data_IF_162259858287
#
_entry.id   IF_162259858287
#
_cell.length_a   1.000
_cell.length_b   1.000
_cell.length_c   1.000
_cell.angle_alpha   90.00
_cell.angle_beta   90.00
_cell.angle_gamma   90.00
#
_symmetry.space_group_name_H-M   'P 1'
#
loop_
_entity.id
_entity.type
_entity.pdbx_description
1 polymer ?
#
# COMPACT_ATOMS: atom_id res chain seq x y z
N UNK A 1 -6.66 -30.18 23.90
CA UNK A 1 -7.57 -30.66 24.92
C UNK A 1 -7.65 -29.20 26.18
N UNK A 2 -6.60 -28.54 26.73
CA UNK A 2 -6.74 -27.46 27.43
C UNK A 2 -7.45 -26.29 27.74
N UNK A 3 -7.40 -25.86 26.43
CA UNK A 3 -8.34 -24.35 25.69
C UNK A 3 -9.52 -24.98 25.72
N UNK A 4 -10.41 -26.11 25.15
CA UNK A 4 -11.45 -26.73 25.69
C UNK A 4 -12.58 -26.22 26.85
N UNK A 5 -11.75 -27.03 28.07
CA UNK A 5 -11.89 -27.17 29.25
C UNK A 5 -11.71 -25.56 29.99
N UNK A 6 -11.29 -25.14 29.23
CA UNK A 6 -11.12 -23.12 30.23
C UNK A 6 -12.02 -22.22 29.38
N UNK A 7 -12.05 -22.57 28.00
CA UNK A 7 -13.67 -22.08 27.42
C UNK A 7 -14.50 -22.43 28.55
N UNK A 8 -15.17 -23.78 28.74
CA UNK A 8 -15.97 -24.18 29.37
C UNK A 8 -16.68 -23.16 30.50
N UNK A 9 -15.17 -23.33 30.88
CA UNK A 9 -15.01 -22.21 32.55
C UNK A 9 -15.69 -20.58 32.12
N UNK A 10 -14.86 -20.64 31.45
CA UNK A 10 -15.09 -18.95 31.38
C UNK A 10 -16.23 -18.17 30.25
N UNK A 11 -16.96 -19.43 29.91
CA UNK A 11 -18.43 -19.16 28.92
C UNK A 11 -19.57 -18.92 30.46
N UNK A 12 -19.35 -19.57 30.94
CA UNK A 12 -20.16 -19.29 32.35
C UNK A 12 -20.08 -17.75 32.78
N UNK A 13 -18.60 -16.88 32.22
CA UNK A 13 -18.85 -15.59 32.95
C UNK A 13 -18.83 -14.88 31.58
N UNK A 14 -19.41 -15.16 30.97
CA UNK A 14 -19.08 -14.46 29.46
C UNK A 14 -17.99 -14.25 28.43
N UNK A 15 -16.97 -14.79 28.86
CA UNK A 15 -15.67 -15.21 27.95
C UNK A 15 -15.15 -16.17 27.17
N UNK A 16 -14.64 -16.19 26.45
CA UNK A 16 -13.75 -17.21 25.44
C UNK A 16 -12.78 -16.83 25.12
N UNK A 17 -11.39 -18.42 25.16
CA UNK A 17 -10.48 -17.90 24.48
C UNK A 17 -10.38 -18.37 22.91
N UNK A 18 -9.97 -17.30 21.94
CA UNK A 18 -10.22 -18.00 20.76
C UNK A 18 -8.55 -17.80 20.36
N UNK A 19 -8.18 -18.74 19.36
CA UNK A 19 -7.13 -18.73 19.17
C UNK A 19 -7.13 -18.12 17.64
N UNK A 20 -6.55 -16.48 18.30
CA UNK A 20 -6.67 -15.48 16.60
C UNK A 20 -5.88 -15.95 15.73
N UNK A 21 -6.03 -16.84 14.23
CA UNK A 21 -4.89 -17.25 13.40
C UNK A 21 -4.85 -15.83 12.01
N UNK A 22 -5.32 -14.91 12.61
CA UNK A 22 -4.87 -13.66 12.00
C UNK A 22 -3.54 -13.08 12.31
N UNK A 23 -2.76 -12.89 11.65
CA UNK A 23 -1.46 -12.43 11.59
C UNK A 23 -1.64 -10.95 11.60
N UNK A 24 -2.44 -10.30 11.26
CA UNK A 24 -3.34 -8.46 11.48
C UNK A 24 -3.78 -8.43 12.67
N UNK A 25 -2.71 -6.85 13.21
CA UNK A 25 -3.42 -6.21 14.42
C UNK A 25 -4.72 -6.39 14.26
N UNK A 26 -5.57 -6.47 15.39
CA UNK A 26 -6.92 -6.10 15.53
C UNK A 26 -7.37 -5.20 15.11
N UNK A 27 -6.72 -3.94 15.72
CA UNK A 27 -7.27 -2.05 15.33
C UNK A 27 -7.37 -2.20 14.32
N UNK A 28 -6.17 -2.79 12.98
CA UNK A 28 -6.69 -2.70 11.41
C UNK A 28 -7.52 -3.35 11.06
N UNK A 29 -7.91 -4.86 11.92
CA UNK A 29 -9.36 -5.71 11.54
C UNK A 29 -10.83 -4.64 11.58
N UNK A 30 -10.59 -3.80 12.43
CA UNK A 30 -11.64 -3.27 13.29
C UNK A 30 -12.22 -2.02 12.49
N UNK A 31 -11.30 -0.95 12.03
CA UNK A 31 -10.96 0.27 11.50
C UNK A 31 -11.36 -0.02 9.87
N UNK A 32 -13.37 0.10 9.60
CA UNK A 32 -13.96 -0.01 9.08
C UNK A 32 -13.94 0.59 7.59
N UNK A 33 -13.39 1.71 8.39
CA UNK A 33 -12.90 3.33 6.94
C UNK A 33 -11.63 3.02 6.49
N UNK A 34 -10.71 2.46 7.01
CA UNK A 34 -9.72 1.79 6.55
C UNK A 34 -9.77 0.73 5.93
N UNK A 35 -9.97 -0.14 5.58
CA UNK A 35 -10.82 -1.49 4.84
C UNK A 35 -10.81 -1.06 3.97
N UNK A 36 -12.26 -0.13 3.91
CA UNK A 36 -12.91 0.03 2.16
C UNK A 36 -12.02 0.41 1.48
N UNK A 37 -11.09 1.71 1.71
CA UNK A 37 -9.56 2.05 0.95
C UNK A 37 -8.82 1.26 0.67
N UNK A 38 -8.54 0.23 1.59
CA UNK A 38 -7.36 -1.00 1.35
C UNK A 38 -7.95 -1.62 0.55
N UNK A 39 -9.47 -2.39 0.36
CA UNK A 39 -9.61 -3.38 -0.79
C UNK A 39 -9.28 -2.52 -2.28
N UNK A 40 -9.77 -1.25 -2.19
CA UNK A 40 -9.46 -0.63 -3.34
C UNK A 40 -7.94 -0.39 -3.79
N UNK A 41 -7.38 0.05 -2.98
CA UNK A 41 -6.09 -0.25 -3.03
C UNK A 41 -4.86 -1.19 -3.20
N UNK A 42 -5.45 -2.73 -2.86
CA UNK A 42 -4.72 -3.93 -2.33
C UNK A 42 -4.20 -4.29 -3.74
N UNK A 43 -4.61 -4.71 -4.73
CA UNK A 43 -4.44 -4.67 -6.03
C UNK A 43 -3.33 -4.08 -7.09
N UNK A 44 -2.77 -2.98 -6.28
CA UNK A 44 -2.03 -1.66 -6.85
C UNK A 44 -0.73 -1.43 -6.20
N UNK A 45 -0.65 -2.20 -5.40
CA UNK A 45 0.88 -2.46 -4.17
C UNK A 45 1.22 -3.35 -3.55
N UNK A 46 2.93 -3.40 -3.22
CA UNK A 46 3.47 -4.43 -2.84
C UNK A 46 3.46 -4.32 -1.15
N UNK A 47 2.88 -3.20 -0.65
CA UNK A 47 3.05 -2.98 0.59
C UNK A 47 1.84 -3.47 1.10
N UNK A 48 2.62 -4.30 2.82
CA UNK A 48 1.45 -4.63 3.53
C UNK A 48 0.33 -3.67 3.95
N UNK A 49 -0.81 -4.65 4.41
CA UNK A 49 -1.71 -3.95 4.85
C UNK A 49 -0.96 -3.10 6.13
N UNK A 50 -0.38 -2.93 6.81
CA UNK A 50 -0.06 -2.23 7.95
C UNK A 50 0.84 -1.25 7.14
N UNK A 51 1.89 -0.75 6.52
CA UNK A 51 2.44 -0.14 5.93
C UNK A 51 1.10 0.92 5.17
N UNK A 52 0.20 0.17 4.40
CA UNK A 52 -0.83 0.90 4.25
C UNK A 52 -1.62 1.58 4.96
N UNK A 53 -1.97 1.18 6.45
CA UNK A 53 -2.19 1.81 7.76
C UNK A 53 -1.83 3.17 7.91
N UNK A 54 -0.33 2.59 7.85
CA UNK A 54 0.56 3.89 8.48
C UNK A 54 0.64 4.84 7.37
N UNK A 55 0.15 4.75 6.09
CA UNK A 55 0.39 5.74 5.52
C UNK A 55 -0.85 6.65 5.81
N UNK A 56 -1.76 5.48 5.50
CA UNK A 56 -3.63 6.03 5.50
C UNK A 56 -3.55 6.89 6.94
N UNK A 57 -3.32 6.75 8.63
CA UNK A 57 -3.05 7.12 9.66
C UNK A 57 -2.22 8.90 9.32
N UNK A 58 -0.84 8.33 8.56
CA UNK A 58 -0.53 9.58 8.72
C UNK A 58 -0.99 10.92 7.70
N UNK A 59 -1.78 10.52 6.83
CA UNK A 59 -2.63 11.53 5.69
C UNK A 59 -3.42 12.29 6.63
N UNK A 60 -4.25 10.95 7.51
CA UNK A 60 -5.61 11.72 8.58
C UNK A 60 -4.47 12.95 9.25
N UNK A 61 -3.53 12.35 9.98
CA UNK A 61 -2.38 13.65 10.72
C UNK A 61 -2.31 14.35 10.40
N UNK A 62 -2.15 14.35 8.88
CA UNK A 62 -1.60 15.85 8.46
C UNK A 62 -2.68 16.82 8.33
N UNK A 63 -4.12 16.11 7.58
CA UNK A 63 -5.13 16.92 7.63
C UNK A 63 -5.55 17.19 8.80
N UNK A 64 -5.77 16.79 9.46
CA UNK A 64 -6.48 16.68 11.17
C UNK A 64 -5.66 18.23 11.91
N UNK A 65 -4.42 17.83 12.04
CA UNK A 65 -3.91 18.93 12.54
C UNK A 65 -3.71 20.18 11.40
N UNK A 66 -3.68 20.28 10.38
CA UNK A 66 -3.95 21.29 9.28
C UNK A 66 -2.08 21.40 8.75
N UNK A 67 -1.16 21.21 8.69
CA UNK A 67 0.27 20.88 8.21
C UNK A 67 -0.39 21.28 7.06
N UNK A 68 0.74 21.88 6.76
CA UNK A 68 1.02 22.30 5.41
C UNK A 68 1.89 21.68 4.16
N UNK A 69 1.15 21.59 3.06
CA UNK A 69 1.92 21.35 1.89
C UNK A 69 1.00 20.26 1.44
N UNK A 70 2.00 19.43 0.47
CA UNK A 70 1.43 18.36 -0.93
C UNK A 70 2.23 17.54 -0.15
N UNK A 71 1.47 15.81 -1.00
CA UNK A 71 2.18 15.05 -0.67
C UNK A 71 3.12 14.10 -1.88
N UNK A 72 4.17 13.65 -1.27
CA UNK A 72 5.08 13.09 -2.48
C UNK A 72 4.85 11.67 -2.08
N UNK A 73 5.28 10.91 -3.02
CA UNK A 73 5.92 9.63 -3.87
C UNK A 73 6.93 9.08 -4.61
N UNK A 74 8.07 8.55 -4.12
CA UNK A 74 9.41 8.52 -5.08
C UNK A 74 9.00 6.12 -5.22
N UNK A 75 8.90 6.13 -6.29
CA UNK A 75 9.11 4.14 -6.49
C UNK A 75 7.47 4.50 -6.56
N UNK A 76 6.77 4.31 -7.53
CA UNK A 76 5.00 4.45 -7.46
C UNK A 76 4.71 2.87 -7.61
N UNK A 77 5.33 2.04 -8.45
CA UNK A 77 4.37 1.14 -8.79
C UNK A 77 3.35 1.56 -9.99
N UNK A 78 2.65 0.69 -9.34
CA UNK A 78 0.82 0.75 -9.88
C UNK A 78 0.22 1.98 -9.08
N UNK A 79 0.55 2.95 -8.10
CA UNK A 79 0.03 3.36 -7.13
C UNK A 79 -0.69 3.45 -6.15
N UNK A 80 -0.51 2.25 -5.63
CA UNK A 80 -1.44 1.74 -4.51
C UNK A 80 -1.71 2.62 -3.40
N UNK A 81 -0.35 3.13 -3.14
CA UNK A 81 0.15 3.74 -1.56
C UNK A 81 -0.25 5.52 -2.31
N UNK A 82 -0.40 6.09 -3.27
CA UNK A 82 -0.69 7.30 -4.09
C UNK A 82 -2.18 7.25 -3.90
N UNK A 83 -2.67 5.72 -4.39
CA UNK A 83 -4.39 5.71 -4.59
C UNK A 83 -4.93 5.81 -2.81
N UNK A 84 -4.06 5.50 -1.83
CA UNK A 84 -4.35 5.54 -0.40
C UNK A 84 -4.25 6.66 0.22
N UNK A 85 -3.59 7.57 -0.35
CA UNK A 85 -2.81 9.57 -0.07
C UNK A 85 -4.69 9.94 -0.19
N UNK A 86 -4.61 9.84 -1.87
CA UNK A 86 -6.04 10.24 -2.75
C UNK A 86 -7.12 9.70 -1.64
N UNK A 87 -7.37 9.00 -1.20
CA UNK A 87 -8.53 7.96 -0.97
C UNK A 87 -9.01 9.06 0.82
N UNK A 88 -7.62 8.89 1.29
CA UNK A 88 -7.68 9.37 2.78
C UNK A 88 -7.77 10.83 2.53
N UNK A 89 -7.36 11.51 2.23
CA UNK A 89 -7.44 13.34 1.90
C UNK A 89 -9.14 13.41 1.61
N UNK A 90 -9.63 12.69 0.32
CA UNK A 90 -11.09 12.90 0.28
C UNK A 90 -11.88 12.17 1.61
N UNK A 91 -11.52 11.63 1.79
CA UNK A 91 -12.29 10.78 3.45
C UNK A 91 -12.17 12.04 4.04
N UNK A 92 -11.66 13.09 4.29
CA UNK A 92 -11.87 14.85 4.92
C UNK A 92 -12.16 15.46 4.24
N UNK A 93 -12.77 15.49 3.10
CA UNK A 93 -13.43 16.68 2.17
C UNK A 93 -12.13 17.01 1.74
N UNK A 94 -10.59 17.12 1.57
CA UNK A 94 -9.88 17.62 1.22
C UNK A 94 -9.28 17.24 -0.24
N UNK A 95 -8.78 18.07 -1.36
CA UNK A 95 -9.33 17.61 -2.61
C UNK A 95 -8.40 18.39 -3.58
N UNK A 96 -7.52 19.63 -2.76
CA UNK A 96 -7.10 20.82 -3.11
C UNK A 96 -5.27 20.23 -3.07
N UNK A 97 -5.36 19.41 -2.35
CA UNK A 97 -3.53 19.00 -2.24
C UNK A 97 -3.60 18.20 -3.51
N UNK A 98 -1.93 18.59 -3.76
CA UNK A 98 -1.19 17.81 -5.03
C UNK A 98 -0.53 16.81 -3.82
N UNK A 99 -0.67 15.38 -5.37
CA UNK A 99 0.38 14.37 -5.11
C UNK A 99 1.22 14.13 -5.89
N UNK A 100 2.30 14.30 -5.94
CA UNK A 100 3.39 14.16 -6.70
C UNK A 100 3.98 12.62 -6.94
N UNK A 101 4.00 11.45 -7.95
CA UNK A 101 4.56 10.84 -8.11
C UNK A 101 5.72 10.58 -9.03
N UNK A 102 6.81 10.55 -8.46
CA UNK A 102 8.14 10.15 -9.01
C UNK A 102 7.85 8.76 -8.99
N UNK A 103 8.70 8.20 -10.85
CA UNK A 103 8.97 7.22 -10.70
C UNK A 103 9.31 7.15 -12.63
N UNK A 104 10.17 5.95 -12.56
CA UNK A 104 10.60 5.68 -14.18
C UNK A 104 9.71 5.22 -15.07
N UNK A 105 8.41 4.64 -14.70
CA UNK A 105 7.56 4.39 -15.48
C UNK A 105 7.48 3.23 -16.57
N UNK A 106 9.14 2.63 -15.59
CA UNK A 106 9.97 1.42 -16.87
C UNK A 106 10.29 0.21 -16.16
N UNK A 107 9.54 0.40 -14.75
CA UNK A 107 10.07 -0.73 -14.03
C UNK A 107 11.73 -0.21 -13.43
N UNK A 108 12.36 -1.65 -12.81
CA UNK A 108 13.71 -1.50 -12.21
C UNK A 108 14.65 -1.54 -13.62
N UNK A 109 15.60 -0.76 -12.72
CA UNK A 109 16.18 -0.67 -13.89
C UNK A 109 17.50 -1.93 -14.00
N UNK A 110 18.33 -2.12 -14.87
CA UNK A 110 18.96 -2.72 -15.32
C UNK A 110 20.18 -3.49 -13.88
N UNK A 111 19.98 -4.16 -12.98
CA UNK A 111 21.01 -4.76 -12.24
C UNK A 111 22.31 -4.45 -12.21
N UNK A 112 23.32 -4.20 -11.23
CA UNK A 112 24.82 -4.07 -11.45
C UNK A 112 25.62 -5.63 -10.68
N UNK A 113 26.42 -5.49 -10.62
CA UNK A 113 26.98 -6.75 -9.64
C UNK A 113 27.12 -6.67 -8.35
N UNK A 114 26.96 -5.24 -7.92
CA UNK A 114 26.63 -5.15 -6.17
C UNK A 114 25.19 -5.52 -5.94
N UNK A 115 23.92 -5.72 -6.89
CA UNK A 115 22.62 -5.64 -6.32
C UNK A 115 22.64 -7.40 -6.07
N UNK A 116 22.79 -7.53 -5.10
CA UNK A 116 22.72 -8.76 -4.10
C UNK A 116 21.73 -9.45 -3.34
N UNK A 117 20.52 -10.11 -3.35
CA UNK A 117 19.84 -10.03 -2.37
C UNK A 117 20.11 -10.58 -1.24
N UNK A 118 19.56 -10.72 0.24
CA UNK A 118 19.71 -11.44 0.91
C UNK A 118 20.12 -12.21 1.00
N UNK A 119 19.41 -13.38 0.48
CA UNK A 119 19.76 -14.89 0.20
C UNK A 119 21.14 -15.27 -0.37
N UNK A 120 21.89 -14.01 -1.09
CA UNK A 120 23.19 -13.85 -1.55
C UNK A 120 23.05 -14.46 -3.34
N UNK A 121 21.69 -14.25 -3.59
CA UNK A 121 21.80 -14.50 -5.03
C UNK A 121 21.81 -13.08 -5.87
N UNK A 122 21.95 -13.05 -7.10
CA UNK A 122 22.41 -11.76 -8.00
C UNK A 122 20.55 -11.38 -8.41
N UNK A 123 20.82 -9.89 -8.41
CA UNK A 123 19.72 -9.84 -8.97
C UNK A 123 19.35 -10.06 -10.34
N UNK A 124 20.71 -9.88 -11.21
CA UNK A 124 20.83 -10.24 -12.24
C UNK A 124 19.79 -11.89 -12.58
N UNK A 125 20.26 -12.75 -11.96
CA UNK A 125 19.96 -14.38 -11.55
C UNK A 125 18.40 -14.07 -11.32
N UNK A 126 17.90 -13.20 -10.93
CA UNK A 126 16.62 -13.32 -10.34
C UNK A 126 15.85 -12.40 -11.47
N UNK A 127 16.03 -11.41 -12.26
CA UNK A 127 15.30 -10.68 -13.12
C UNK A 127 15.51 -11.42 -14.20
N UNK A 128 15.98 -12.06 -14.65
CA UNK A 128 16.40 -13.19 -15.92
C UNK A 128 15.45 -14.31 -16.05
N UNK A 129 14.52 -14.71 -14.72
CA UNK A 129 13.49 -15.52 -14.66
C UNK A 129 12.19 -15.41 -14.70
N UNK A 130 11.88 -14.04 -15.15
CA UNK A 130 10.63 -13.28 -15.16
C UNK A 130 10.61 -12.60 -16.13
N UNK A 131 8.90 -12.09 -16.80
CA UNK A 131 9.07 -11.40 -17.84
C UNK A 131 8.36 -9.70 -17.33
N UNK A 132 8.85 -8.82 -17.67
CA UNK A 132 8.73 -7.68 -17.41
C UNK A 132 7.28 -7.05 -16.99
N UNK A 133 6.56 -7.98 -17.79
CA UNK A 133 5.13 -7.66 -18.29
C UNK A 133 4.21 -8.19 -17.45
N UNK A 134 4.44 -9.05 -16.42
CA UNK A 134 4.00 -9.97 -15.37
C UNK A 134 4.01 -9.09 -14.56
N UNK A 135 2.35 -9.31 -14.23
CA UNK A 135 2.05 -8.32 -13.04
C UNK A 135 2.61 -8.34 -11.46
N UNK A 136 3.21 -9.53 -10.99
CA UNK A 136 3.74 -9.99 -10.24
C UNK A 136 5.43 -10.25 -10.06
N UNK A 137 5.84 -9.88 -11.25
CA UNK A 137 7.30 -9.68 -11.41
C UNK A 137 8.18 -8.72 -10.29
N UNK A 138 8.69 -9.32 -10.06
CA UNK A 138 10.11 -8.38 -9.49
C UNK A 138 10.39 -7.46 -10.08
N UNK A 139 10.32 -6.87 -11.50
CA UNK A 139 10.97 -5.43 -13.01
C UNK A 139 10.05 -4.61 -11.84
N UNK A 140 8.80 -4.66 -11.13
CA UNK A 140 7.63 -3.96 -10.77
C UNK A 140 7.64 -2.68 -11.36
N UNK A 141 6.94 -3.36 -12.80
CA UNK A 141 7.14 -2.37 -14.04
C UNK A 141 5.22 -1.86 -13.58
N UNK A 142 4.88 -0.80 -14.30
CA UNK A 142 4.04 -0.47 -14.82
C UNK A 142 3.78 0.91 -15.59
N UNK A 143 3.15 0.91 -16.69
CA UNK A 143 3.49 2.33 -17.50
C UNK A 143 2.85 3.39 -16.70
N UNK A 144 3.20 4.70 -17.34
CA UNK A 144 2.66 6.03 -16.81
C UNK A 144 1.22 6.05 -16.72
N UNK A 145 0.50 5.55 -17.95
CA UNK A 145 -0.98 5.28 -18.85
C UNK A 145 -1.39 4.61 -17.39
N UNK A 146 -1.08 2.98 -16.96
CA UNK A 146 -1.73 2.15 -16.01
C UNK A 146 -1.84 3.08 -14.68
N UNK A 147 -0.65 4.12 -14.43
CA UNK A 147 -0.66 4.56 -13.41
C UNK A 147 -1.52 5.55 -13.01
N UNK A 148 -1.66 6.18 -14.16
CA UNK A 148 -2.76 7.45 -14.20
C UNK A 148 -4.24 7.21 -14.55
N UNK A 149 -4.37 5.33 -15.16
CA UNK A 149 -5.63 5.08 -14.70
C UNK A 149 -6.16 4.77 -13.27
N UNK A 150 -5.15 4.25 -12.85
CA UNK A 150 -5.58 3.78 -11.20
C UNK A 150 -5.62 4.69 -10.48
N UNK A 151 -4.85 5.88 -10.61
CA UNK A 151 -5.30 7.24 -9.85
C UNK A 151 -6.72 7.89 -9.91
N UNK A 152 -6.62 7.87 -11.41
CA UNK A 152 -8.41 8.51 -11.65
C UNK A 152 -9.61 7.89 -10.63
N UNK A 153 -9.21 6.51 -11.24
CA UNK A 153 -10.33 5.18 -10.33
C UNK A 153 -10.39 5.75 -9.11
N UNK A 154 -9.78 6.30 -7.68
CA UNK A 154 -9.81 6.97 -7.18
C UNK A 154 -11.23 7.82 -7.27
N UNK A 155 -11.00 9.16 -8.01
CA UNK A 155 -12.37 10.35 -8.47
C UNK A 155 -11.24 11.08 -7.48
N UNK A 156 -10.07 11.33 -7.34
CA UNK A 156 -9.23 12.46 -6.83
C UNK A 156 -8.99 13.35 -7.90
N UNK A 157 -8.65 14.79 -7.85
CA UNK A 157 -9.45 15.58 -8.74
C UNK A 157 -7.63 15.60 -9.75
N UNK A 158 -7.85 15.27 -10.98
CA UNK A 158 -6.74 15.05 -11.84
C UNK A 158 -5.79 16.39 -12.08
N UNK A 159 -6.00 17.38 -12.10
CA UNK A 159 -5.31 18.74 -12.11
C UNK A 159 -4.77 18.74 -10.86
N UNK A 160 -4.92 18.09 -9.73
CA UNK A 160 -3.70 17.85 -8.52
C UNK A 160 -3.23 16.43 -8.66
N UNK A 161 -3.20 15.64 -9.19
CA UNK A 161 -2.30 14.26 -9.52
C UNK A 161 -1.06 15.00 -10.35
N UNK A 162 -0.06 14.94 -10.13
CA UNK A 162 1.25 15.46 -10.75
C UNK A 162 2.47 14.07 -10.92
N UNK A 163 2.70 13.40 -12.03
CA UNK A 163 3.14 12.24 -12.28
C UNK A 163 4.67 12.93 -12.96
N UNK A 164 5.39 12.97 -12.27
CA UNK A 164 6.98 12.73 -12.88
C UNK A 164 7.87 12.08 -13.14
N UNK A 165 8.07 11.39 -14.65
CA UNK A 165 8.78 10.47 -15.36
C UNK A 165 10.30 11.07 -15.14
N UNK A 166 10.94 9.41 -14.31
CA UNK A 166 12.41 10.03 -14.00
C UNK A 166 13.56 9.44 -13.52
N UNK A 167 14.65 9.41 -13.53
CA UNK A 167 15.62 8.56 -12.59
C UNK A 167 15.88 9.25 -11.43
#
# INVERSE_FOLDING_TARGET
MIIRGLNTLLGKMGYSITRNSSTVPIDLQTDTAFLRLYEKCRPYTQTSMERLYSLYQACLYVVDNKLEGDFVECGVWRGGSSMMMALALQSRGVTDRKIYLYDTYEGMSEPTAFDVAVDGVSASNKLTKEKKEDADSIWCYASFEEVLHNMRSTGYPVENIRMIKGK
#
